data_IF_911527871006
#
_entry.id   IF_911527871006
#
_cell.length_a   1.000
_cell.length_b   1.000
_cell.length_c   1.000
_cell.angle_alpha   90.00
_cell.angle_beta   90.00
_cell.angle_gamma   90.00
#
_symmetry.space_group_name_H-M   'P 1'
#
loop_
_entity.id
_entity.type
_entity.pdbx_description
1 polymer ?
#
# COMPACT_ATOMS: atom_id res chain seq x y z
N UNK A 1 -19.09 11.13 17.42
CA UNK A 1 -17.84 10.30 16.10
C UNK A 1 -18.02 11.69 15.34
N UNK A 2 -17.09 12.39 15.05
CA UNK A 2 -16.43 13.44 14.19
C UNK A 2 -16.22 12.42 12.79
N UNK A 3 -16.94 12.00 11.98
CA UNK A 3 -16.51 11.34 10.74
C UNK A 3 -15.50 11.81 10.04
N UNK A 4 -14.30 11.53 9.88
CA UNK A 4 -13.07 12.37 9.14
C UNK A 4 -13.52 13.06 7.98
N UNK A 5 -14.80 12.68 7.26
CA UNK A 5 -15.76 13.30 6.41
C UNK A 5 -16.40 14.51 6.63
N UNK A 6 -16.39 15.04 8.14
CA UNK A 6 -16.34 16.38 8.57
C UNK A 6 -15.51 16.92 9.39
N UNK A 7 -14.10 16.30 9.19
CA UNK A 7 -13.09 16.94 9.47
C UNK A 7 -12.11 18.17 8.51
N UNK A 8 -11.70 19.64 8.94
CA UNK A 8 -11.06 20.18 7.64
C UNK A 8 -10.02 19.37 7.07
N UNK A 9 -9.64 18.13 7.18
CA UNK A 9 -8.63 17.10 6.50
C UNK A 9 -9.24 16.33 5.47
N UNK A 10 -10.80 16.16 5.39
CA UNK A 10 -10.89 15.33 4.62
C UNK A 10 -10.57 15.61 3.11
N UNK A 11 -10.45 16.73 2.52
CA UNK A 11 -9.95 17.07 1.85
C UNK A 11 -8.31 16.54 0.92
N UNK A 12 -7.85 16.79 2.16
CA UNK A 12 -6.03 16.14 2.40
C UNK A 12 -6.18 14.70 2.12
N UNK A 13 -7.12 14.08 3.20
CA UNK A 13 -7.27 12.85 3.10
C UNK A 13 -7.77 11.79 1.67
N UNK A 14 -8.51 12.38 1.18
CA UNK A 14 -9.16 12.42 -0.38
C UNK A 14 -8.24 12.69 -1.19
N UNK A 15 -7.29 13.39 -1.50
CA UNK A 15 -6.41 13.88 -2.21
C UNK A 15 -5.22 12.57 -2.13
N UNK A 16 -4.63 12.21 -0.52
CA UNK A 16 -3.83 11.34 -0.73
C UNK A 16 -4.52 10.26 -1.31
N UNK A 17 -5.28 9.59 -0.78
CA UNK A 17 -5.97 8.34 -1.13
C UNK A 17 -5.88 8.41 -2.62
N UNK A 18 -6.11 9.38 -3.30
CA UNK A 18 -6.45 9.20 -5.09
C UNK A 18 -4.77 9.34 -5.62
N UNK A 19 -4.15 10.09 -4.67
CA UNK A 19 -2.79 10.35 -5.63
C UNK A 19 -2.11 9.09 -5.57
N UNK A 20 -2.02 8.21 -4.35
CA UNK A 20 -2.01 7.30 -3.27
C UNK A 20 -1.95 6.03 -5.02
N UNK A 21 -3.43 5.93 -4.92
CA UNK A 21 -4.07 4.79 -5.68
C UNK A 21 -3.49 5.30 -6.74
N UNK A 22 -3.83 6.29 -7.43
CA UNK A 22 -2.78 6.62 -9.23
C UNK A 22 -1.69 6.38 -9.22
N UNK A 23 -1.00 6.43 -8.12
CA UNK A 23 0.62 5.92 -7.90
C UNK A 23 0.57 4.44 -8.52
N UNK A 24 0.01 3.56 -7.91
CA UNK A 24 -0.29 1.76 -7.57
C UNK A 24 -0.87 1.94 -9.13
N UNK A 25 -2.27 2.47 -9.43
CA UNK A 25 -2.48 1.77 -10.58
C UNK A 25 -1.16 2.02 -11.70
N UNK A 26 -0.81 3.61 -11.95
CA UNK A 26 0.37 3.79 -12.85
C UNK A 26 1.02 1.96 -12.97
N UNK A 27 1.90 2.37 -11.94
CA UNK A 27 2.93 1.20 -12.05
C UNK A 27 2.65 -0.28 -12.39
N UNK A 28 1.09 -0.83 -11.98
CA UNK A 28 0.85 -1.87 -12.03
C UNK A 28 -0.10 -2.42 -13.25
N UNK A 29 -0.58 -1.16 -13.96
CA UNK A 29 -0.99 -1.40 -15.01
C UNK A 29 0.36 -0.71 -16.48
N UNK A 30 1.32 -0.41 -16.32
CA UNK A 30 2.12 -0.10 -16.98
C UNK A 30 2.88 -1.65 -17.52
N UNK A 31 3.40 -2.48 -16.16
CA UNK A 31 3.63 -3.87 -16.19
C UNK A 31 2.60 -4.56 -16.78
N UNK A 32 1.08 -4.51 -16.36
CA UNK A 32 0.41 -5.66 -17.11
C UNK A 32 -0.02 -5.54 -18.60
N UNK A 33 0.13 -4.20 -19.24
CA UNK A 33 -0.55 -3.99 -20.12
C UNK A 33 0.84 -3.49 -21.22
N UNK A 34 1.71 -3.10 -21.17
CA UNK A 34 2.37 -3.08 -21.47
C UNK A 34 4.30 -4.11 -21.66
N UNK A 35 4.07 -5.20 -20.36
CA UNK A 35 4.73 -5.59 -20.17
C UNK A 35 6.41 -4.80 -19.64
N UNK A 36 6.24 -3.88 -19.13
CA UNK A 36 6.79 -2.88 -18.94
C UNK A 36 7.70 -3.24 -17.56
N UNK A 37 8.77 -3.55 -17.63
CA UNK A 37 9.45 -3.74 -16.04
C UNK A 37 10.96 -2.34 -16.38
N UNK A 38 10.86 -1.28 -15.09
CA UNK A 38 12.22 -0.29 -15.27
C UNK A 38 13.70 -1.07 -15.17
N UNK A 39 14.45 -0.42 -16.00
CA UNK A 39 15.74 -0.82 -15.97
C UNK A 39 16.37 -0.86 -14.95
N UNK A 40 16.76 -1.73 -13.91
CA UNK A 40 17.61 -1.58 -12.67
C UNK A 40 18.95 -2.09 -12.59
N UNK A 41 19.21 -2.24 -14.25
CA UNK A 41 21.13 -2.02 -13.94
C UNK A 41 21.59 -1.14 -13.33
N UNK A 42 20.87 0.62 -12.66
CA UNK A 42 21.35 1.25 -12.27
C UNK A 42 21.22 1.70 -10.77
N UNK A 43 20.18 0.72 -10.45
CA UNK A 43 19.99 0.53 -8.73
C UNK A 43 20.91 -0.29 -7.94
N UNK A 44 21.79 -0.10 -7.77
CA UNK A 44 22.54 -1.20 -7.49
C UNK A 44 22.14 -2.45 -6.70
N UNK A 45 22.58 -3.15 -5.91
CA UNK A 45 22.08 -4.49 -5.25
C UNK A 45 20.56 -4.82 -5.05
N UNK A 46 19.76 -3.80 -5.80
CA UNK A 46 18.18 -3.31 -5.82
C UNK A 46 17.79 -4.36 -6.91
N UNK A 47 19.10 -3.80 -8.19
CA UNK A 47 18.81 -4.77 -9.71
C UNK A 47 18.77 -6.14 -9.79
N UNK A 48 19.62 -6.72 -9.00
CA UNK A 48 20.00 -7.90 -9.06
C UNK A 48 18.50 -8.73 -8.55
N UNK A 49 18.54 -8.09 -7.28
CA UNK A 49 17.36 -8.45 -6.32
C UNK A 49 15.34 -9.04 -7.05
N UNK A 50 15.45 -7.18 -7.74
CA UNK A 50 14.28 -7.34 -8.57
C UNK A 50 14.14 -8.42 -9.47
N UNK A 51 15.45 -8.33 -10.37
CA UNK A 51 15.56 -9.54 -11.63
C UNK A 51 15.50 -11.05 -10.93
N UNK A 52 15.54 -11.42 -9.58
CA UNK A 52 15.24 -12.75 -8.89
C UNK A 52 13.74 -12.54 -8.87
N UNK A 53 13.28 -11.76 -7.98
CA UNK A 53 11.70 -11.70 -7.98
C UNK A 53 11.19 -11.38 -9.04
N UNK A 54 11.57 -11.45 -10.52
CA UNK A 54 10.91 -11.31 -11.64
C UNK A 54 10.70 -12.82 -11.95
N UNK A 55 11.63 -13.20 -12.04
CA UNK A 55 12.33 -14.78 -12.50
C UNK A 55 11.40 -15.52 -11.46
N UNK A 56 11.09 -15.56 -9.64
CA UNK A 56 9.86 -16.67 -9.07
C UNK A 56 9.14 -15.60 -9.54
N UNK A 57 8.27 -14.79 -10.15
CA UNK A 57 7.25 -14.51 -10.00
C UNK A 57 6.47 -13.79 -9.32
N UNK A 58 7.24 -13.57 -8.28
CA UNK A 58 6.60 -12.41 -7.15
C UNK A 58 6.54 -11.22 -7.80
N UNK A 59 7.61 -10.66 -8.36
CA UNK A 59 7.68 -9.31 -9.16
C UNK A 59 6.12 -9.24 -10.09
N UNK A 60 5.73 -9.94 -10.72
CA UNK A 60 4.71 -9.93 -11.52
C UNK A 60 3.29 -10.21 -10.66
N UNK A 61 3.34 -10.74 -9.19
CA UNK A 61 2.48 -10.94 -8.68
C UNK A 61 2.21 -9.91 -7.59
N UNK A 62 3.02 -9.07 -7.20
CA UNK A 62 2.86 -7.95 -6.44
C UNK A 62 2.51 -6.62 -7.72
N UNK A 63 3.04 -6.69 -8.83
CA UNK A 63 2.17 -5.69 -9.74
C UNK A 63 0.53 -5.75 -10.11
N UNK A 64 0.32 -7.02 -9.78
CA UNK A 64 -1.42 -7.56 -10.39
C UNK A 64 -1.96 -6.60 -9.08
N UNK A 65 -1.44 -7.05 -8.07
CA UNK A 65 -1.47 -6.34 -6.46
C UNK A 65 -2.21 -5.43 -6.60
N UNK A 66 -0.78 -4.63 -7.08
CA UNK A 66 -0.98 -2.94 -7.81
C UNK A 66 -1.93 -3.01 -8.01
N UNK A 67 -2.49 -2.58 -8.84
CA UNK A 67 -3.75 -2.61 -9.89
C UNK A 67 -5.21 -3.18 -8.88
N UNK A 68 -4.93 -3.78 -8.47
CA UNK A 68 -5.88 -4.48 -7.82
C UNK A 68 -6.44 -3.70 -6.15
N UNK A 69 -5.28 -3.21 -5.34
CA UNK A 69 -5.36 -1.98 -4.96
C UNK A 69 -5.61 -0.76 -4.51
N UNK A 70 -4.91 -0.68 -5.75
CA UNK A 70 -4.74 0.91 -6.33
C UNK A 70 -6.91 1.46 -6.51
N UNK A 71 -7.22 0.05 -7.56
CA UNK A 71 -8.75 0.25 -7.66
C UNK A 71 -9.50 0.18 -5.95
N UNK A 72 -8.98 -0.50 -5.07
CA UNK A 72 -9.93 -0.39 -4.15
C UNK A 72 -9.78 1.31 -3.51
N UNK A 73 -8.86 1.34 -3.41
CA UNK A 73 -8.45 2.71 -3.21
C UNK A 73 -9.40 3.84 -4.04
N UNK A 74 -9.15 3.86 -5.35
CA UNK A 74 -10.04 4.79 -6.35
C UNK A 74 -11.34 4.66 -5.84
N UNK A 75 -11.88 2.99 -6.03
CA UNK A 75 -13.69 3.33 -6.17
C UNK A 75 -13.68 2.92 -4.72
N UNK A 76 -13.10 3.28 -3.55
CA UNK A 76 -13.74 3.45 -2.08
C UNK A 76 -14.05 2.01 -1.77
N UNK A 77 -13.44 0.46 -1.93
CA UNK A 77 -13.83 -0.36 -2.04
C UNK A 77 -13.04 -0.73 -0.88
N UNK A 78 -13.31 -1.39 0.15
CA UNK A 78 -12.51 -1.92 1.37
C UNK A 78 -10.67 -0.97 1.51
N UNK A 79 -11.55 -0.23 1.69
CA UNK A 79 -10.25 0.91 1.67
C UNK A 79 -9.01 0.49 2.81
N UNK A 80 -9.69 -0.04 4.42
CA UNK A 80 -8.70 -0.29 5.56
C UNK A 80 -8.13 -1.51 5.27
N UNK A 81 -8.54 -2.40 4.52
CA UNK A 81 -7.80 -3.50 4.06
C UNK A 81 -7.10 -3.62 3.14
N UNK A 82 -6.91 -2.48 1.83
CA UNK A 82 -6.33 -2.08 1.20
C UNK A 82 -5.05 -1.60 1.58
N UNK A 83 -5.52 -0.86 2.38
CA UNK A 83 -4.07 0.06 2.86
C UNK A 83 -2.93 -0.97 4.06
N UNK A 84 -3.49 -1.44 4.50
CA UNK A 84 -2.77 -2.53 5.53
C UNK A 84 -2.19 -3.67 4.40
N UNK A 85 -2.95 -4.30 3.40
CA UNK A 85 -1.96 -4.89 2.07
C UNK A 85 -0.62 -4.19 1.39
N UNK A 86 -1.02 -2.84 1.37
CA UNK A 86 0.04 -2.08 0.48
C UNK A 86 0.74 -1.50 1.63
N UNK A 87 0.38 -1.77 3.07
CA UNK A 87 1.78 -1.28 4.13
C UNK A 87 3.12 -2.82 4.12
N UNK A 88 2.72 -3.51 3.69
CA UNK A 88 3.66 -4.73 3.37
C UNK A 88 4.56 -4.40 2.23
N UNK A 89 4.06 -3.74 0.81
CA UNK A 89 4.82 -3.44 -0.22
C UNK A 89 5.52 -2.03 -0.19
N UNK A 90 4.95 -1.03 0.88
CA UNK A 90 5.12 -0.20 1.54
C UNK A 90 6.28 -0.31 1.82
N UNK A 91 6.87 -1.09 2.92
CA UNK A 91 7.74 -1.52 3.72
C UNK A 91 8.95 -1.80 3.17
N UNK A 92 8.63 -2.77 1.67
CA UNK A 92 9.59 -3.19 1.33
C UNK A 92 10.45 -2.49 0.28
N UNK A 93 9.57 -1.13 -0.77
CA UNK A 93 9.99 -0.42 -1.08
C UNK A 93 10.84 0.53 -0.14
N UNK A 94 10.21 0.63 0.69
CA UNK A 94 11.18 1.72 1.30
C UNK A 94 12.30 1.47 1.83
N UNK A 95 12.43 0.05 2.72
CA UNK A 95 13.54 -0.58 3.09
C UNK A 95 14.69 -0.84 2.14
N UNK A 96 14.50 -1.30 0.32
CA UNK A 96 15.03 -1.02 -0.59
C UNK A 96 15.69 0.41 -0.90
N UNK A 97 15.25 1.45 -0.59
CA UNK A 97 15.23 2.64 -1.66
C UNK A 97 15.86 3.64 -0.39
N UNK A 98 15.55 3.27 0.97
CA UNK A 98 16.62 4.00 1.62
C UNK A 98 17.83 3.17 2.44
N UNK A 99 17.74 2.01 2.43
CA UNK A 99 18.79 1.56 2.96
C UNK A 99 19.83 0.52 2.03
N UNK A 100 19.65 0.16 1.00
CA UNK A 100 20.27 -0.72 0.02
C UNK A 100 20.25 0.18 -1.35
N UNK A 101 19.97 0.88 -1.93
CA UNK A 101 20.22 1.72 -2.82
C UNK A 101 19.71 3.22 -2.78
N UNK A 102 20.14 4.43 -1.60
CA UNK A 102 19.94 5.50 -1.24
C UNK A 102 20.49 6.23 -2.81
N UNK A 103 19.88 6.10 -4.08
CA UNK A 103 20.61 7.44 -4.89
C UNK A 103 18.58 8.49 -4.64
N UNK A 104 19.17 9.78 -4.80
CA UNK A 104 18.24 10.96 -4.34
C UNK A 104 16.88 10.81 -4.69
N UNK A 105 16.47 10.06 -5.92
CA UNK A 105 15.24 9.47 -6.23
C UNK A 105 14.32 8.65 -5.49
N UNK A 106 15.46 7.52 -5.34
CA UNK A 106 14.86 6.53 -4.85
C UNK A 106 14.44 6.47 -2.89
N UNK A 107 15.62 7.58 -2.47
CA UNK A 107 15.38 7.65 -1.16
C UNK A 107 13.97 8.55 -0.75
N UNK A 108 14.04 9.50 -1.74
CA UNK A 108 12.03 10.75 -2.01
C UNK A 108 11.14 9.50 -2.28
N UNK A 109 10.84 8.55 -3.20
CA UNK A 109 10.19 7.34 -3.59
C UNK A 109 10.04 6.69 -2.26
N UNK A 110 10.87 6.24 -1.11
CA UNK A 110 10.86 5.22 -0.37
C UNK A 110 10.15 5.88 0.85
N UNK A 111 10.56 7.31 1.00
CA UNK A 111 9.98 8.32 2.32
C UNK A 111 8.39 8.51 1.82
N UNK A 112 8.51 9.05 0.49
CA UNK A 112 7.10 9.27 0.59
C UNK A 112 6.24 8.06 0.32
N UNK A 113 6.28 7.00 0.50
CA UNK A 113 5.54 5.64 -0.01
C UNK A 113 5.15 5.62 1.67
N UNK A 114 5.92 5.30 2.60
CA UNK A 114 5.89 5.70 4.11
C UNK A 114 5.31 6.32 4.46
N UNK A 115 5.14 7.70 4.39
CA UNK A 115 4.76 8.89 4.33
C UNK A 115 3.35 8.88 4.55
N UNK A 116 2.97 8.56 3.28
CA UNK A 116 1.25 8.60 2.30
C UNK A 116 0.77 7.48 2.87
N UNK A 117 1.30 5.90 2.95
CA UNK A 117 0.79 4.99 3.55
C UNK A 117 0.44 5.17 4.86
N UNK A 118 1.34 6.05 5.70
CA UNK A 118 0.74 5.71 7.62
C UNK A 118 0.05 7.01 7.62
N UNK A 119 -0.10 7.77 6.81
CA UNK A 119 -0.68 8.92 7.19
C UNK A 119 -1.94 8.49 6.84
N UNK A 120 -2.39 7.53 5.41
CA UNK A 120 -3.72 6.99 5.37
C UNK A 120 -4.67 5.97 6.39
N UNK A 121 -2.75 5.43 6.90
CA UNK A 121 -3.62 4.42 7.76
C UNK A 121 -3.78 4.87 9.00
N UNK A 122 -3.08 6.17 9.44
CA UNK A 122 -3.74 7.11 10.56
C UNK A 122 -5.27 7.37 10.11
N UNK A 123 -5.18 8.06 9.05
CA UNK A 123 -6.84 8.84 9.05
C UNK A 123 -7.87 7.78 8.55
N UNK A 124 -7.54 6.51 8.44
CA UNK A 124 -8.37 5.10 8.48
C UNK A 124 -8.44 4.28 10.24
N UNK A 125 -7.78 5.29 11.06
CA UNK A 125 -6.96 4.65 12.22
C UNK A 125 -8.36 3.96 13.46
N UNK A 126 -9.78 4.94 13.54
CA UNK A 126 -10.87 4.72 13.40
C UNK A 126 -11.34 2.98 13.33
N UNK A 127 -10.83 2.71 12.22
CA UNK A 127 -11.58 1.06 11.78
C UNK A 127 -10.35 -0.05 11.94
N UNK A 128 -9.57 0.36 12.69
CA UNK A 128 -7.73 -0.58 13.14
C UNK A 128 -7.82 -0.68 14.62
N UNK A 129 -8.83 -0.02 15.21
CA UNK A 129 -8.46 -0.10 16.78
C UNK A 129 -8.69 -1.39 17.49
N UNK A 130 -9.51 -2.63 17.18
CA UNK A 130 -9.60 -3.44 16.93
C UNK A 130 -8.33 -4.92 16.84
N UNK A 131 -7.70 -4.05 15.71
CA UNK A 131 -6.73 -4.86 15.60
C UNK A 131 -5.13 -4.18 16.64
N UNK A 132 -5.36 -3.33 17.56
CA UNK A 132 -4.88 -2.82 18.40
C UNK A 132 -4.52 -3.30 19.44
N UNK A 133 -5.37 -4.67 19.70
CA UNK A 133 -5.59 -5.36 21.16
C UNK A 133 -4.57 -6.02 21.51
N UNK A 134 -3.98 -5.43 22.99
CA UNK A 134 -2.47 -6.67 23.29
C UNK A 134 -2.71 -7.92 23.14
N UNK A 135 -4.05 -8.47 23.28
CA UNK A 135 -4.69 -9.83 23.28
C UNK A 135 -5.64 -10.16 22.46
N UNK A 136 -5.63 -11.11 21.80
CA UNK A 136 -6.99 -11.10 20.81
C UNK A 136 -7.02 -12.99 21.09
N UNK A 137 -8.46 -13.47 21.21
CA UNK A 137 -8.57 -14.22 21.18
C UNK A 137 -9.27 -15.34 19.42
N UNK A 138 -8.71 -16.08 19.04
CA UNK A 138 -9.31 -16.95 17.83
C UNK A 138 -10.78 -16.26 17.60
N UNK A 139 -11.65 -15.81 16.66
CA UNK A 139 -12.56 -15.63 16.40
C UNK A 139 -13.04 -15.94 15.00
N UNK A 140 -13.56 -16.57 14.56
CA UNK A 140 -14.08 -17.10 12.91
C UNK A 140 -14.47 -16.04 12.79
N UNK A 141 -14.45 -15.97 11.48
CA UNK A 141 -15.12 -14.43 10.79
C UNK A 141 -16.39 -14.31 10.57
N UNK A 142 -17.14 -15.41 10.03
CA UNK A 142 -18.57 -15.47 10.51
C UNK A 142 -19.21 -15.29 11.92
N UNK A 143 -18.47 -15.81 13.04
CA UNK A 143 -18.96 -15.41 14.41
C UNK A 143 -19.15 -13.99 14.99
N UNK A 144 -17.64 -13.23 13.94
CA UNK A 144 -17.75 -11.79 14.04
C UNK A 144 -18.38 -10.98 13.16
N UNK A 145 -19.12 -11.71 11.84
CA UNK A 145 -20.29 -10.81 10.96
C UNK A 145 -21.01 -11.28 11.81
N UNK A 146 -21.36 -11.69 13.07
CA UNK A 146 -23.19 -11.84 13.67
C UNK A 146 -23.32 -10.97 14.87
N UNK A 147 -21.80 -11.26 15.57
CA UNK A 147 -21.88 -9.39 17.00
C UNK A 147 -21.87 -7.81 16.00
N UNK A 148 -21.51 -8.10 15.06
CA UNK A 148 -21.59 -6.49 14.30
C UNK A 148 -22.68 -5.79 13.68
N UNK A 149 -23.91 -6.75 14.32
CA UNK A 149 -25.24 -6.03 13.87
C UNK A 149 -25.95 -4.85 15.00
N UNK A 150 -24.89 -4.95 16.30
CA UNK A 150 -25.39 -3.99 16.93
C UNK A 150 -25.05 -2.58 16.72
#
# INVERSE_FOLDING_TARGET
MIKANESPWKYLVMWLRYYYAFHYLKSGLYFVIFNYVPDFSKAGPVGPYLTEMHNVGFYPFVKYLEVVLGAMLLFNWFVPLALIVMAGITVQISYLNLFVSPHPRQAFTGTQELLINGSLLLAYGGYYVDYLRKKAEPLFLWEGFKNRKG
#
